data_IF_129108586392
#
_entry.id   IF_129108586392
#
_cell.length_a   1.000
_cell.length_b   1.000
_cell.length_c   1.000
_cell.angle_alpha   90.00
_cell.angle_beta   90.00
_cell.angle_gamma   90.00
#
_symmetry.space_group_name_H-M   'P 1'
#
loop_
_entity.id
_entity.type
_entity.pdbx_description
1 polymer ?
#
# COMPACT_ATOMS: atom_id res chain seq x y z
N UNK A 1 -27.42 40.27 64.23
CA UNK A 1 -26.72 40.01 62.71
C UNK A 1 -25.98 38.43 63.44
N UNK A 2 -25.50 38.15 61.54
CA UNK A 2 -25.36 36.84 61.59
C UNK A 2 -25.38 35.79 60.71
N UNK A 3 -26.54 35.87 59.67
CA UNK A 3 -26.83 34.86 59.18
C UNK A 3 -26.76 34.88 57.60
N UNK A 4 -25.27 35.64 57.17
CA UNK A 4 -24.88 35.57 55.84
C UNK A 4 -23.53 34.95 55.52
N UNK A 5 -23.31 33.64 56.46
CA UNK A 5 -22.01 32.87 55.48
C UNK A 5 -22.67 31.34 55.26
N UNK A 6 -23.45 30.97 55.11
CA UNK A 6 -23.78 29.40 54.86
C UNK A 6 -24.23 29.05 53.62
N UNK A 7 -25.27 30.49 52.94
CA UNK A 7 -25.55 30.33 51.77
C UNK A 7 -24.41 30.40 50.75
N UNK A 8 -23.69 31.02 50.87
CA UNK A 8 -22.24 31.65 50.59
C UNK A 8 -20.80 30.98 49.87
N UNK A 9 -20.83 29.42 51.33
CA UNK A 9 -20.19 28.60 51.25
C UNK A 9 -20.92 27.35 50.27
N UNK A 10 -21.90 27.04 50.50
CA UNK A 10 -22.72 25.96 49.93
C UNK A 10 -22.53 26.14 48.19
N UNK A 11 -23.18 27.75 47.59
CA UNK A 11 -23.29 27.69 45.96
C UNK A 11 -21.68 27.49 45.71
N UNK A 12 -20.28 28.07 46.22
CA UNK A 12 -19.20 27.90 46.50
C UNK A 12 -19.02 26.53 46.03
N UNK A 13 -19.15 25.77 46.72
CA UNK A 13 -18.77 24.30 46.74
C UNK A 13 -19.17 23.33 45.56
N UNK A 14 -20.93 23.48 45.39
CA UNK A 14 -21.86 23.30 44.10
C UNK A 14 -20.80 23.41 42.94
N UNK A 15 -20.52 24.81 42.88
CA UNK A 15 -19.89 25.42 41.72
C UNK A 15 -18.56 24.60 41.20
N UNK A 16 -17.98 24.43 41.87
CA UNK A 16 -16.78 23.49 42.04
C UNK A 16 -17.02 21.90 41.32
N UNK A 17 -17.54 21.20 41.87
CA UNK A 17 -18.31 20.30 41.47
C UNK A 17 -18.42 20.39 39.68
N UNK A 18 -18.95 21.01 39.28
CA UNK A 18 -19.37 21.44 37.41
C UNK A 18 -18.46 21.50 37.23
N UNK A 19 -17.47 21.93 37.78
CA UNK A 19 -15.70 22.49 36.56
C UNK A 19 -15.10 20.90 36.67
N UNK A 20 -15.43 19.97 37.28
CA UNK A 20 -14.76 18.94 37.37
C UNK A 20 -14.86 17.94 36.47
N UNK A 21 -16.92 17.56 36.45
CA UNK A 21 -16.80 17.01 35.57
C UNK A 21 -16.66 16.93 34.17
N UNK A 22 -16.70 18.57 33.92
CA UNK A 22 -16.58 18.68 32.43
C UNK A 22 -15.22 17.97 31.94
N UNK A 23 -14.19 17.88 32.94
CA UNK A 23 -12.88 17.35 32.25
C UNK A 23 -12.50 16.15 32.00
N UNK A 24 -13.18 14.98 32.56
CA UNK A 24 -13.27 13.55 32.86
C UNK A 24 -13.95 13.32 31.26
N UNK A 25 -14.65 13.91 30.49
CA UNK A 25 -14.92 13.68 29.19
C UNK A 25 -14.34 14.02 28.10
N UNK A 26 -12.90 14.01 27.91
CA UNK A 26 -11.88 14.05 26.66
C UNK A 26 -11.19 12.89 26.94
N UNK A 27 -11.26 12.17 25.57
CA UNK A 27 -10.39 10.84 25.38
C UNK A 27 -10.48 9.74 25.26
N UNK A 28 -11.76 9.26 25.04
CA UNK A 28 -11.78 7.88 24.19
C UNK A 28 -11.85 8.38 22.56
N UNK A 29 -10.55 8.61 22.20
CA UNK A 29 -10.24 8.71 21.19
C UNK A 29 -9.93 6.98 21.18
N UNK A 30 -10.94 6.23 19.66
CA UNK A 30 -11.17 5.15 19.78
C UNK A 30 -9.51 5.20 18.75
N UNK A 31 -8.87 4.16 20.17
CA UNK A 31 -7.43 3.19 19.47
C UNK A 31 -8.13 2.21 18.10
N UNK A 32 -7.74 2.89 17.18
CA UNK A 32 -7.87 1.74 15.68
C UNK A 32 -7.12 1.07 16.08
N UNK A 33 -7.70 -0.45 16.42
CA UNK A 33 -7.48 -1.67 16.44
C UNK A 33 -6.50 -2.02 15.76
N UNK A 34 -4.87 -2.03 15.68
CA UNK A 34 -4.02 -2.46 15.04
C UNK A 34 -4.36 -3.85 14.87
N UNK A 35 -5.10 -3.93 13.69
CA UNK A 35 -5.29 -5.07 13.67
C UNK A 35 -4.14 -5.74 12.90
N UNK A 36 -3.22 -6.31 13.23
CA UNK A 36 -2.36 -7.60 13.11
C UNK A 36 -1.42 -7.30 11.93
N UNK A 37 -1.25 -5.93 11.81
CA UNK A 37 -0.68 -5.67 10.61
C UNK A 37 0.71 -5.50 10.46
N UNK A 38 1.56 -6.43 11.20
CA UNK A 38 3.11 -6.48 11.66
C UNK A 38 3.15 -8.06 11.72
N UNK A 39 2.41 -8.80 11.01
CA UNK A 39 2.68 -10.07 10.91
C UNK A 39 3.67 -10.53 9.26
N UNK A 40 5.46 -10.97 9.77
CA UNK A 40 6.11 -10.91 9.23
C UNK A 40 5.86 -12.44 8.66
N UNK A 41 6.11 -12.57 7.53
CA UNK A 41 5.99 -13.67 6.80
C UNK A 41 7.65 -13.53 5.66
N UNK A 42 8.08 -15.24 5.51
CA UNK A 42 9.43 -15.49 5.28
C UNK A 42 8.75 -15.48 3.47
N UNK A 43 9.20 -14.83 2.23
CA UNK A 43 8.87 -15.63 1.35
C UNK A 43 9.50 -16.42 0.61
N UNK A 44 8.58 -17.46 0.22
CA UNK A 44 9.07 -18.80 0.00
C UNK A 44 9.22 -18.93 -1.50
N UNK A 45 8.17 -18.40 -1.69
CA UNK A 45 8.04 -18.56 -3.42
C UNK A 45 7.52 -17.92 -4.04
N UNK A 46 8.32 -17.46 -5.41
CA UNK A 46 7.86 -16.35 -6.02
C UNK A 46 7.11 -16.68 -7.76
N UNK A 47 6.19 -16.69 -8.11
CA UNK A 47 6.08 -16.87 -9.82
C UNK A 47 5.20 -15.76 -10.25
N UNK A 48 5.58 -15.94 -11.55
CA UNK A 48 5.26 -14.69 -12.35
C UNK A 48 4.10 -15.01 -13.45
N UNK A 49 3.35 -14.05 -13.83
CA UNK A 49 2.07 -15.03 -14.54
C UNK A 49 2.06 -13.42 -16.08
N UNK A 50 1.82 -13.88 -16.81
CA UNK A 50 1.25 -13.15 -18.17
C UNK A 50 2.87 -11.94 -18.56
N UNK A 51 3.85 -12.42 -17.80
CA UNK A 51 4.68 -12.37 -18.72
C UNK A 51 5.15 -13.02 -20.08
N UNK A 52 4.66 -12.62 -21.42
CA UNK A 52 4.99 -13.34 -22.65
C UNK A 52 6.08 -12.73 -23.28
N UNK A 53 6.42 -11.87 -23.25
CA UNK A 53 7.65 -11.28 -23.71
C UNK A 53 8.81 -10.61 -23.04
N UNK A 54 8.47 -10.63 -21.66
CA UNK A 54 9.43 -10.59 -20.65
C UNK A 54 9.59 -11.40 -19.67
N UNK A 55 11.37 -11.26 -19.65
CA UNK A 55 11.91 -13.05 -19.02
C UNK A 55 11.32 -13.03 -17.80
N UNK A 56 11.01 -14.16 -17.09
CA UNK A 56 10.10 -14.24 -16.00
C UNK A 56 11.13 -13.77 -14.94
N UNK A 57 12.41 -14.45 -14.78
CA UNK A 57 13.85 -13.86 -14.03
C UNK A 57 13.67 -12.22 -13.68
N UNK A 58 13.78 -11.72 -14.84
CA UNK A 58 13.67 -10.67 -15.15
C UNK A 58 12.74 -9.56 -14.44
N UNK A 59 11.11 -9.88 -14.51
CA UNK A 59 10.30 -9.45 -13.37
C UNK A 59 11.03 -9.54 -12.27
N UNK A 60 11.21 -11.14 -11.60
CA UNK A 60 11.03 -10.95 -10.17
C UNK A 60 12.48 -10.43 -9.46
N UNK A 61 13.61 -10.30 -10.88
CA UNK A 61 14.85 -9.22 -10.61
C UNK A 61 14.21 -7.60 -10.15
N UNK A 62 13.48 -7.28 -10.92
CA UNK A 62 12.88 -5.92 -10.81
C UNK A 62 12.54 -5.35 -9.50
N UNK A 63 11.27 -6.76 -8.98
CA UNK A 63 10.29 -6.27 -8.12
C UNK A 63 11.26 -6.64 -7.01
N UNK A 64 12.77 -6.54 -6.83
CA UNK A 64 13.42 -6.79 -5.75
C UNK A 64 12.57 -7.39 -4.73
N UNK A 65 11.96 -8.93 -4.87
CA UNK A 65 11.60 -9.40 -3.61
C UNK A 65 12.43 -10.49 -3.92
N UNK A 66 13.22 -10.93 -2.94
CA UNK A 66 13.86 -12.33 -3.10
C UNK A 66 13.22 -13.41 -2.39
N UNK A 67 13.40 -14.39 -2.65
CA UNK A 67 13.29 -15.95 -1.78
C UNK A 67 14.01 -15.80 -0.86
N UNK A 68 13.36 -15.85 0.41
CA UNK A 68 14.19 -15.79 1.63
C UNK A 68 14.43 -14.81 3.02
N UNK A 69 13.92 -13.75 2.09
CA UNK A 69 13.28 -12.71 2.68
C UNK A 69 12.38 -12.53 3.67
N UNK A 70 11.94 -11.81 4.76
CA UNK A 70 11.20 -11.59 5.49
C UNK A 70 10.39 -10.38 4.70
N UNK A 71 9.44 -10.44 5.03
CA UNK A 71 8.16 -9.13 4.64
C UNK A 71 7.37 -8.70 5.15
N UNK A 72 6.31 -8.00 5.13
CA UNK A 72 5.14 -7.66 5.63
C UNK A 72 4.05 -7.95 4.55
N UNK A 73 2.89 -8.68 5.31
CA UNK A 73 1.52 -8.72 3.90
C UNK A 73 0.50 -7.75 5.13
N UNK A 74 -0.22 -6.54 4.30
CA UNK A 74 0.24 -5.74 3.43
C UNK A 74 1.26 -4.74 4.54
N UNK A 75 2.07 -4.75 3.47
CA UNK A 75 3.72 -4.18 3.52
C UNK A 75 4.33 -3.05 2.85
N UNK A 76 5.52 -2.68 3.02
CA UNK A 76 6.05 -1.67 2.14
C UNK A 76 6.89 -2.64 1.06
N UNK A 77 7.52 -3.70 1.22
CA UNK A 77 8.11 -4.19 0.22
C UNK A 77 7.20 -4.91 -0.79
N UNK A 78 6.00 -5.15 -0.66
CA UNK A 78 4.84 -4.88 -1.78
C UNK A 78 4.74 -3.90 -2.67
N UNK A 79 4.90 -2.80 -1.79
CA UNK A 79 4.58 -1.38 -2.45
C UNK A 79 5.80 -1.40 -3.21
N UNK A 80 6.51 -1.53 -2.80
CA UNK A 80 8.33 -0.91 -3.72
C UNK A 80 8.26 -1.97 -4.67
N UNK A 81 8.31 -2.85 -4.72
CA UNK A 81 7.94 -3.99 -5.96
C UNK A 81 7.00 -3.91 -6.99
N UNK A 82 6.09 -3.33 -6.52
CA UNK A 82 5.08 -2.95 -7.93
C UNK A 82 5.22 -1.40 -8.22
N UNK A 83 6.42 -0.51 -7.51
CA UNK A 83 6.67 0.52 -7.69
C UNK A 83 7.79 0.48 -8.78
N UNK A 84 8.59 -0.52 -8.29
CA UNK A 84 10.03 -0.72 -9.12
C UNK A 84 9.67 -1.81 -10.76
N UNK A 85 8.61 -2.07 -10.70
CA UNK A 85 7.72 -2.57 -11.87
C UNK A 85 7.41 -1.90 -12.65
N UNK A 86 6.88 -0.74 -11.98
CA UNK A 86 5.99 0.21 -13.06
C UNK A 86 7.44 1.45 -12.95
N UNK A 87 8.06 1.38 -12.72
CA UNK A 87 9.44 2.02 -13.13
C UNK A 87 10.25 1.61 -14.45
N UNK A 88 9.81 0.54 -15.07
CA UNK A 88 10.80 -0.07 -15.91
C UNK A 88 9.41 -0.03 -17.42
N UNK A 89 8.49 1.00 -17.48
CA UNK A 89 7.40 0.78 -18.53
C UNK A 89 7.08 -0.16 -19.37
N UNK A 90 7.63 -1.18 -19.04
CA UNK A 90 7.35 -2.68 -19.41
C UNK A 90 5.58 -3.22 -19.83
N UNK A 91 4.97 -2.63 -18.44
CA UNK A 91 3.76 -3.47 -18.15
C UNK A 91 2.50 -2.64 -18.04
N UNK A 92 1.59 -2.57 -18.19
CA UNK A 92 0.22 -1.63 -18.60
C UNK A 92 0.18 -1.56 -17.46
N UNK A 93 -0.31 -3.29 -16.40
CA UNK A 93 -1.16 -3.43 -15.64
C UNK A 93 -0.35 -4.76 -14.21
N UNK A 94 -0.08 -4.26 -13.03
CA UNK A 94 0.58 -5.01 -11.82
C UNK A 94 -0.32 -5.17 -11.02
N UNK A 95 -0.16 -6.55 -10.45
CA UNK A 95 -0.79 -7.04 -9.17
C UNK A 95 0.36 -8.04 -8.09
N UNK A 96 0.26 -8.19 -7.31
CA UNK A 96 1.05 -9.24 -6.36
C UNK A 96 0.04 -9.76 -5.66
N UNK A 97 -0.84 -10.92 -6.01
CA UNK A 97 -1.85 -11.88 -5.12
C UNK A 97 -0.71 -12.92 -4.03
N UNK A 98 -1.64 -13.21 -3.06
CA UNK A 98 -0.87 -14.01 -2.08
C UNK A 98 -1.60 -15.24 -2.53
N UNK A 99 -0.84 -16.25 -3.23
CA UNK A 99 -1.49 -17.45 -3.75
C UNK A 99 -1.20 -18.52 -2.39
N UNK A 100 -0.55 -18.49 -1.86
CA UNK A 100 -0.76 -19.84 -0.54
C UNK A 100 0.08 -19.10 0.81
N UNK A 101 -0.22 -19.16 2.19
CA UNK A 101 1.06 -19.52 3.45
C UNK A 101 0.73 -20.54 4.29
N UNK A 102 1.68 -21.25 4.35
CA UNK A 102 2.17 -22.24 5.13
C UNK A 102 2.80 -21.36 6.18
N UNK A 103 2.02 -22.06 7.43
CA UNK A 103 3.11 -21.52 8.46
C UNK A 103 3.70 -19.60 8.43
N UNK A 104 4.42 -19.71 8.28
CA UNK A 104 5.61 -18.89 8.39
C UNK A 104 5.84 -17.94 6.82
N UNK A 105 5.90 -19.46 6.05
CA UNK A 105 6.26 -19.00 4.39
C UNK A 105 4.96 -18.57 3.77
N UNK A 106 5.41 -17.55 2.87
CA UNK A 106 4.47 -17.17 1.82
C UNK A 106 4.90 -17.43 0.47
N UNK A 107 3.91 -17.62 -0.05
CA UNK A 107 3.88 -17.88 -1.95
C UNK A 107 3.15 -16.65 -2.61
N UNK A 108 4.01 -15.61 -3.15
CA UNK A 108 3.03 -14.29 -3.77
C UNK A 108 3.54 -15.16 -5.80
N UNK A 109 2.54 -14.63 -5.80
CA UNK A 109 2.13 -14.29 -7.78
C UNK A 109 2.40 -13.05 -8.18
N UNK A 110 3.16 -12.95 -8.99
CA UNK A 110 3.26 -11.22 -9.38
C UNK A 110 2.28 -11.88 -10.78
N UNK A 111 1.29 -10.74 -11.28
CA UNK A 111 0.59 -10.81 -12.63
C UNK A 111 0.94 -9.49 -13.39
N UNK A 112 1.58 -9.61 -14.17
CA UNK A 112 1.72 -8.85 -14.92
C UNK A 112 1.10 -8.63 -16.66
N UNK A 113 0.17 -7.51 -16.98
CA UNK A 113 0.17 -7.56 -18.52
C UNK A 113 1.09 -6.73 -19.03
N UNK A 114 1.39 -6.97 -20.05
CA UNK A 114 2.61 -6.30 -20.81
C UNK A 114 1.86 -5.19 -22.20
N UNK A 115 2.88 -4.09 -21.82
CA UNK A 115 2.59 -3.00 -22.85
C UNK A 115 2.34 -3.25 -24.42
N UNK A 116 1.22 -3.11 -25.52
CA UNK A 116 1.36 -3.50 -26.82
C UNK A 116 3.15 -2.72 -27.19
N UNK A 117 4.03 -3.30 -27.84
CA UNK A 117 4.66 -3.21 -28.36
C UNK A 117 4.29 -2.28 -29.95
N UNK A 118 4.89 -1.25 -30.23
CA UNK A 118 4.74 -1.05 -31.91
C UNK A 118 5.13 -1.42 -32.57
N UNK A 119 4.19 -2.63 -33.02
CA UNK A 119 5.44 -3.18 -34.16
C UNK A 119 5.59 -3.09 -35.61
N UNK A 120 4.57 -2.07 -36.59
CA UNK A 120 4.38 -1.67 -37.37
C UNK A 120 3.42 -0.13 -37.41
N UNK A 121 4.50 0.85 -37.66
CA UNK A 121 3.32 1.87 -38.03
C UNK A 121 2.88 1.95 -39.74
N UNK A 122 1.97 2.17 -40.55
CA UNK A 122 2.03 2.88 -41.80
C UNK A 122 1.48 3.96 -41.68
N UNK A 123 2.50 4.86 -42.75
CA UNK A 123 1.74 6.34 -43.02
C UNK A 123 0.75 6.58 -44.26
N UNK A 124 -0.44 6.69 -44.00
CA UNK A 124 -1.18 6.93 -44.87
C UNK A 124 -0.74 8.33 -45.35
N UNK A 125 -1.10 8.46 -46.82
CA UNK A 125 -1.09 9.99 -47.64
C UNK A 125 0.18 11.04 -47.77
N UNK A 126 1.75 9.77 -47.38
CA UNK A 126 3.05 10.31 -47.60
C UNK A 126 3.05 9.57 -48.82
N UNK A 127 3.98 10.17 -49.97
CA UNK A 127 4.61 9.95 -50.85
C UNK A 127 5.31 8.76 -50.77
N UNK A 128 5.54 7.74 -51.80
CA UNK A 128 6.90 6.67 -51.21
C UNK A 128 8.34 7.56 -51.41
N UNK A 129 8.26 8.67 -52.17
CA UNK A 129 9.80 9.28 -51.91
C UNK A 129 10.42 9.92 -50.60
N UNK A 130 9.31 10.19 -49.60
CA UNK A 130 9.42 10.92 -48.28
C UNK A 130 9.55 10.14 -47.17
N UNK A 131 8.74 8.95 -47.23
CA UNK A 131 8.76 8.12 -46.24
C UNK A 131 9.85 7.11 -46.43
N UNK A 132 11.13 7.90 -47.32
CA UNK A 132 12.08 6.98 -47.42
C UNK A 132 13.25 8.03 -46.12
N UNK A 133 12.74 9.51 -46.23
CA UNK A 133 13.49 10.26 -45.47
C UNK A 133 13.21 10.47 -43.71
N UNK A 134 11.77 9.42 -43.19
CA UNK A 134 11.56 9.30 -41.91
C UNK A 134 11.78 8.41 -41.25
N UNK A 135 12.47 7.15 -41.90
CA UNK A 135 13.02 6.22 -41.51
C UNK A 135 14.18 6.36 -40.26
#
# INVERSE_FOLDING_TARGET
MKKTGKAAMRTLLLGCTLFVVCATQVAWAQVPNAADYDKKYTLAGLTVLGADYTDAQAVKLFSALQIGQELTIPGEEVTRAIRNLWAQNLFEDISIELAEVRDSQVYLVIRVDELPRLTRYTFEGVNRSEQETLR
#
